data_IF_091901423714
#
_entry.id   IF_091901423714
#
_cell.length_a   1.000
_cell.length_b   1.000
_cell.length_c   1.000
_cell.angle_alpha   90.00
_cell.angle_beta   90.00
_cell.angle_gamma   90.00
#
_symmetry.space_group_name_H-M   'P 1'
#
loop_
_entity.id
_entity.type
_entity.pdbx_description
1 polymer ?
#
# COMPACT_ATOMS: atom_id res chain seq x y z
N UNK A 1 -29.43 -49.69 -21.30
CA UNK A 1 -28.72 -48.99 -22.18
C UNK A 1 -29.75 -47.82 -22.52
N UNK A 2 -30.02 -46.63 -22.56
CA UNK A 2 -31.26 -45.84 -22.63
C UNK A 2 -32.36 -46.70 -23.73
N UNK A 3 -33.69 -46.42 -23.45
CA UNK A 3 -34.43 -46.98 -24.71
C UNK A 3 -34.19 -45.63 -25.73
N UNK A 4 -34.96 -46.56 -26.75
CA UNK A 4 -35.07 -45.31 -28.63
C UNK A 4 -35.98 -44.61 -28.25
N UNK A 5 -36.70 -44.73 -27.44
CA UNK A 5 -38.00 -43.43 -26.91
C UNK A 5 -37.54 -42.04 -26.43
N UNK A 6 -36.49 -42.27 -25.28
CA UNK A 6 -36.05 -41.65 -23.91
C UNK A 6 -34.88 -41.16 -24.75
N UNK A 7 -34.09 -41.79 -25.18
CA UNK A 7 -33.09 -41.19 -26.34
C UNK A 7 -33.13 -40.07 -27.36
N UNK A 8 -34.42 -40.02 -27.81
CA UNK A 8 -34.58 -39.14 -28.74
C UNK A 8 -34.97 -37.98 -27.89
N UNK A 9 -35.85 -38.34 -27.03
CA UNK A 9 -36.56 -37.30 -26.14
C UNK A 9 -35.10 -36.21 -25.70
N UNK A 10 -33.80 -36.74 -25.26
CA UNK A 10 -32.77 -36.06 -24.65
C UNK A 10 -32.23 -35.42 -25.55
N UNK A 11 -32.01 -36.14 -27.06
CA UNK A 11 -31.02 -35.24 -28.54
C UNK A 11 -31.98 -34.29 -28.76
N UNK A 12 -33.28 -34.13 -28.58
CA UNK A 12 -33.83 -33.26 -29.15
C UNK A 12 -33.86 -32.19 -28.28
N UNK A 13 -34.00 -31.94 -26.63
CA UNK A 13 -33.66 -31.15 -26.04
C UNK A 13 -32.11 -30.42 -25.56
N UNK A 14 -31.04 -31.31 -25.95
CA UNK A 14 -30.05 -31.04 -25.59
C UNK A 14 -29.75 -29.51 -26.35
N UNK A 15 -28.89 -28.70 -24.93
CA UNK A 15 -28.68 -27.13 -25.29
C UNK A 15 -27.76 -27.29 -26.46
N UNK A 16 -27.66 -26.19 -27.37
CA UNK A 16 -26.34 -26.15 -28.58
C UNK A 16 -25.00 -26.38 -27.37
N UNK A 17 -24.10 -26.99 -27.53
CA UNK A 17 -23.06 -27.45 -27.73
C UNK A 17 -22.95 -28.37 -26.52
N UNK A 18 -23.84 -28.98 -25.97
CA UNK A 18 -23.60 -30.70 -25.19
C UNK A 18 -24.23 -31.11 -26.21
N UNK A 19 -23.72 -32.48 -26.00
CA UNK A 19 -23.54 -33.24 -26.84
C UNK A 19 -23.53 -35.04 -25.80
N UNK A 20 -24.69 -36.19 -26.66
CA UNK A 20 -25.06 -37.36 -25.88
C UNK A 20 -23.80 -38.14 -25.87
N UNK A 21 -22.96 -38.86 -25.25
CA UNK A 21 -21.92 -39.66 -25.39
C UNK A 21 -21.77 -41.18 -24.89
N UNK A 22 -21.92 -42.03 -26.41
CA UNK A 22 -22.18 -43.47 -25.40
C UNK A 22 -23.10 -43.78 -24.36
N UNK A 23 -24.37 -42.94 -24.11
CA UNK A 23 -25.85 -43.06 -23.47
C UNK A 23 -25.86 -43.12 -22.22
N UNK A 24 -24.34 -42.76 -21.92
CA UNK A 24 -23.80 -42.35 -20.25
C UNK A 24 -23.36 -41.14 -20.10
N UNK A 25 -23.25 -40.59 -20.55
CA UNK A 25 -22.69 -38.75 -20.28
C UNK A 25 -22.87 -37.94 -21.27
N UNK A 26 -23.28 -36.52 -20.54
CA UNK A 26 -23.07 -35.96 -21.52
C UNK A 26 -22.14 -35.46 -21.51
N UNK A 27 -21.43 -34.47 -22.87
CA UNK A 27 -20.33 -33.83 -22.84
C UNK A 27 -20.36 -32.52 -23.40
N UNK A 28 -19.80 -31.93 -22.92
CA UNK A 28 -19.38 -29.96 -22.51
C UNK A 28 -18.24 -29.82 -23.80
N UNK A 29 -19.05 -29.39 -24.53
CA UNK A 29 -18.02 -28.61 -25.35
C UNK A 29 -17.98 -26.97 -25.47
N UNK A 30 -16.97 -26.12 -24.85
CA UNK A 30 -16.87 -24.73 -25.14
C UNK A 30 -15.19 -24.22 -26.41
N UNK A 31 -15.68 -23.93 -27.08
CA UNK A 31 -14.12 -22.91 -28.11
C UNK A 31 -14.17 -21.51 -28.01
N UNK A 32 -13.26 -21.09 -27.98
CA UNK A 32 -13.39 -19.69 -28.32
C UNK A 32 -11.40 -19.46 -29.15
N UNK A 33 -11.66 -18.90 -30.42
CA UNK A 33 -10.90 -18.53 -31.31
C UNK A 33 -10.27 -17.06 -30.85
N UNK A 34 -8.42 -17.10 -31.11
CA UNK A 34 -7.74 -15.83 -30.55
C UNK A 34 -7.14 -15.80 -31.33
N UNK A 35 -6.52 -14.54 -31.85
CA UNK A 35 -4.91 -14.17 -32.50
C UNK A 35 -3.94 -14.37 -31.57
N UNK A 36 -2.86 -15.25 -31.55
CA UNK A 36 -1.80 -15.52 -30.85
C UNK A 36 -0.65 -15.16 -31.54
N UNK A 37 0.57 -14.19 -31.50
CA UNK A 37 1.55 -13.92 -32.90
C UNK A 37 1.50 -14.36 -33.80
N UNK A 38 0.17 -13.52 -34.64
CA UNK A 38 -0.30 -13.24 -35.65
C UNK A 38 -0.75 -14.32 -36.16
N UNK A 39 -0.58 -15.82 -35.67
CA UNK A 39 -1.59 -17.07 -35.82
C UNK A 39 -2.74 -17.00 -35.61
N UNK A 40 -3.95 -17.31 -36.15
CA UNK A 40 -5.37 -17.94 -35.36
C UNK A 40 -5.22 -19.35 -34.70
N UNK A 41 -5.78 -19.12 -33.25
CA UNK A 41 -5.39 -20.32 -32.41
C UNK A 41 -6.97 -20.68 -32.31
N UNK A 42 -7.24 -21.59 -31.96
CA UNK A 42 -8.66 -22.06 -30.99
C UNK A 42 -7.86 -22.75 -29.49
N UNK A 43 -8.70 -22.32 -28.57
CA UNK A 43 -8.60 -22.89 -27.43
C UNK A 43 -10.08 -23.39 -27.57
N UNK A 44 -9.84 -24.93 -26.93
CA UNK A 44 -11.51 -25.70 -26.76
C UNK A 44 -11.05 -26.15 -25.41
N UNK A 45 -12.21 -26.18 -24.53
CA UNK A 45 -12.94 -27.11 -23.15
C UNK A 45 -13.39 -27.81 -23.50
N UNK A 46 -13.09 -29.10 -22.93
CA UNK A 46 -14.37 -30.69 -22.81
C UNK A 46 -14.14 -30.57 -21.55
N UNK A 47 -15.77 -31.42 -20.70
CA UNK A 47 -15.88 -32.18 -19.75
C UNK A 47 -16.76 -33.07 -20.12
N UNK A 48 -17.11 -34.00 -18.55
CA UNK A 48 -18.12 -34.57 -19.24
C UNK A 48 -18.77 -35.11 -17.69
N UNK A 49 -19.78 -35.30 -18.11
CA UNK A 49 -20.74 -34.94 -16.59
C UNK A 49 -21.72 -36.49 -17.02
N UNK A 50 -21.73 -37.22 -15.92
CA UNK A 50 -22.38 -38.73 -16.01
C UNK A 50 -23.82 -38.20 -15.83
N UNK A 51 -24.27 -39.22 -16.38
CA UNK A 51 -26.29 -39.36 -16.53
C UNK A 51 -26.69 -39.53 -15.19
N UNK A 52 -26.12 -40.53 -14.94
CA UNK A 52 -26.64 -41.71 -13.63
C UNK A 52 -27.76 -42.35 -13.83
N UNK A 53 -28.30 -42.97 -15.02
CA UNK A 53 -29.25 -43.33 -15.75
C UNK A 53 -29.25 -44.93 -15.62
N UNK A 54 -29.81 -45.85 -14.42
CA UNK A 54 -29.25 -47.21 -14.44
C UNK A 54 -30.79 -47.55 -15.48
N UNK A 55 -30.45 -48.65 -15.84
CA UNK A 55 -31.75 -49.71 -16.61
C UNK A 55 -32.96 -50.01 -15.73
N UNK A 56 -32.38 -49.72 -14.94
CA UNK A 56 -34.28 -50.08 -13.54
C UNK A 56 -34.65 -48.49 -13.35
N UNK A 57 -34.60 -47.54 -13.86
CA UNK A 57 -35.11 -46.47 -12.80
C UNK A 57 -36.36 -46.38 -14.27
N UNK A 58 -37.25 -46.36 -12.93
CA UNK A 58 -39.02 -45.68 -14.50
C UNK A 58 -38.19 -44.52 -15.29
N UNK A 59 -39.29 -44.41 -16.46
CA UNK A 59 -38.83 -43.44 -17.42
C UNK A 59 -39.02 -42.05 -16.56
N UNK A 60 -40.02 -42.01 -16.03
CA UNK A 60 -40.18 -40.22 -14.71
C UNK A 60 -39.25 -40.09 -14.19
N UNK A 61 -38.34 -40.87 -13.72
CA UNK A 61 -37.37 -40.73 -12.89
C UNK A 61 -35.79 -40.60 -13.82
N UNK A 62 -36.17 -41.15 -14.70
CA UNK A 62 -34.57 -41.03 -15.31
C UNK A 62 -34.60 -39.49 -16.20
N UNK A 63 -36.31 -39.11 -16.60
CA UNK A 63 -36.14 -37.63 -17.22
C UNK A 63 -35.26 -37.04 -15.79
N UNK A 64 -36.11 -36.88 -14.80
CA UNK A 64 -35.83 -35.98 -13.93
C UNK A 64 -34.50 -35.85 -13.48
N UNK A 65 -33.77 -37.40 -13.18
CA UNK A 65 -32.42 -37.38 -13.28
C UNK A 65 -31.44 -36.86 -14.82
N UNK A 66 -32.03 -36.91 -16.20
CA UNK A 66 -31.12 -35.97 -17.24
C UNK A 66 -31.12 -34.89 -16.61
N UNK A 67 -32.52 -34.23 -16.55
CA UNK A 67 -32.94 -32.84 -16.09
C UNK A 67 -31.79 -32.21 -15.33
N UNK A 68 -31.27 -32.74 -14.33
CA UNK A 68 -30.36 -32.79 -13.32
C UNK A 68 -29.26 -32.79 -13.75
N UNK A 69 -28.78 -33.24 -14.65
CA UNK A 69 -27.45 -33.78 -15.36
C UNK A 69 -27.41 -32.49 -16.34
N UNK A 70 -28.49 -32.07 -17.07
CA UNK A 70 -28.38 -31.51 -17.92
C UNK A 70 -28.50 -29.59 -17.41
N UNK A 71 -28.68 -29.37 -16.22
CA UNK A 71 -28.21 -28.30 -15.54
C UNK A 71 -27.09 -28.29 -14.86
N UNK A 72 -26.28 -29.11 -14.60
CA UNK A 72 -25.07 -29.32 -14.20
C UNK A 72 -24.28 -29.16 -15.36
N UNK A 73 -24.41 -29.83 -16.78
CA UNK A 73 -23.76 -29.04 -17.85
C UNK A 73 -24.30 -27.40 -18.13
N UNK A 74 -25.06 -27.34 -17.73
CA UNK A 74 -25.41 -26.21 -18.27
C UNK A 74 -24.26 -24.99 -17.85
N UNK A 75 -24.53 -25.31 -15.86
CA UNK A 75 -23.39 -24.84 -15.65
C UNK A 75 -21.83 -24.92 -15.41
N UNK A 76 -21.53 -26.03 -16.00
CA UNK A 76 -19.99 -26.13 -16.48
C UNK A 76 -19.91 -25.61 -17.57
N UNK A 77 -20.73 -25.33 -18.56
CA UNK A 77 -20.53 -24.80 -19.68
C UNK A 77 -20.56 -23.26 -19.99
N UNK A 78 -21.41 -22.82 -18.68
CA UNK A 78 -21.46 -20.97 -18.49
C UNK A 78 -19.73 -21.07 -17.77
N UNK A 79 -19.14 -21.76 -16.78
CA UNK A 79 -17.87 -21.66 -15.88
C UNK A 79 -16.84 -21.87 -17.00
N UNK A 80 -17.00 -23.04 -17.93
CA UNK A 80 -15.69 -22.97 -19.46
C UNK A 80 -16.39 -21.30 -19.70
N UNK A 81 -17.80 -20.89 -20.32
CA UNK A 81 -17.53 -19.49 -21.66
C UNK A 81 -16.98 -18.50 -20.89
N UNK A 82 -16.68 -18.72 -18.95
CA UNK A 82 -16.31 -17.52 -18.22
C UNK A 82 -14.59 -17.43 -18.36
N UNK A 83 -13.92 -18.66 -17.76
CA UNK A 83 -12.41 -18.97 -18.14
C UNK A 83 -12.22 -18.68 -19.45
N UNK A 84 -13.23 -18.99 -20.92
CA UNK A 84 -12.34 -18.84 -21.95
C UNK A 84 -12.55 -16.93 -22.48
N UNK A 85 -13.64 -16.70 -21.61
CA UNK A 85 -13.57 -14.61 -21.72
C UNK A 85 -12.67 -13.93 -21.02
N UNK A 86 -12.16 -14.66 -20.30
CA UNK A 86 -11.10 -13.90 -18.98
C UNK A 86 -10.09 -14.10 -19.73
N UNK A 87 -9.50 -12.34 -19.82
CA UNK A 87 -7.90 -12.24 -20.35
C UNK A 87 -6.98 -13.22 -19.78
N UNK A 88 -7.51 -13.97 -18.98
CA UNK A 88 -5.95 -14.66 -18.29
C UNK A 88 -5.61 -15.84 -18.54
N UNK A 89 -6.61 -16.58 -20.00
CA UNK A 89 -6.60 -17.86 -19.81
C UNK A 89 -6.13 -18.18 -21.03
N UNK A 90 -5.64 -17.11 -21.74
CA UNK A 90 -4.77 -16.63 -22.57
C UNK A 90 -2.75 -17.16 -22.26
N UNK A 91 -3.03 -16.65 -21.24
CA UNK A 91 -1.39 -16.44 -20.08
C UNK A 91 -1.79 -17.41 -19.30
N UNK A 92 -2.27 -18.62 -18.98
CA UNK A 92 -2.08 -19.76 -18.10
C UNK A 92 -0.77 -20.61 -18.61
N UNK A 93 -0.35 -21.09 -20.04
CA UNK A 93 0.17 -22.16 -20.15
C UNK A 93 1.57 -21.44 -20.28
N UNK A 94 1.77 -20.38 -20.08
CA UNK A 94 3.30 -19.67 -19.95
C UNK A 94 3.42 -19.61 -18.62
N UNK A 95 1.97 -19.10 -17.62
CA UNK A 95 2.24 -18.78 -16.24
C UNK A 95 2.18 -19.74 -15.17
N UNK A 96 2.01 -21.46 -15.66
CA UNK A 96 2.03 -22.17 -14.86
C UNK A 96 3.83 -22.60 -15.23
N UNK A 97 4.05 -22.74 -15.84
CA UNK A 97 5.66 -23.08 -15.75
C UNK A 97 6.66 -21.72 -15.36
N UNK A 98 5.54 -20.46 -15.36
CA UNK A 98 6.86 -19.06 -14.13
C UNK A 98 6.06 -19.24 -12.73
N UNK A 99 5.19 -20.18 -12.36
CA UNK A 99 4.77 -20.42 -10.51
C UNK A 99 5.74 -20.36 -9.83
N UNK A 100 5.96 -19.68 -9.27
CA UNK A 100 7.32 -20.06 -8.34
C UNK A 100 8.68 -19.94 -8.30
N UNK A 101 9.04 -19.97 -9.64
CA UNK A 101 9.81 -19.53 -10.04
C UNK A 101 11.04 -18.14 -9.62
N UNK A 102 10.16 -17.13 -9.38
CA UNK A 102 10.39 -15.78 -9.16
C UNK A 102 11.01 -15.74 -7.67
N UNK A 103 12.84 -14.95 -7.22
CA UNK A 103 13.28 -15.22 -5.97
C UNK A 103 12.32 -13.18 -5.58
N UNK A 104 12.53 -13.36 -4.66
CA UNK A 104 11.49 -12.06 -3.99
C UNK A 104 12.68 -10.91 -4.37
N UNK A 105 13.96 -11.23 -4.39
CA UNK A 105 14.98 -10.49 -4.92
C UNK A 105 14.69 -9.55 -6.43
N UNK A 106 14.53 -10.24 -7.52
CA UNK A 106 13.92 -10.11 -8.54
C UNK A 106 13.09 -9.36 -8.87
N UNK A 107 11.58 -9.44 -8.23
CA UNK A 107 11.26 -8.67 -7.72
C UNK A 107 11.00 -7.16 -7.33
N UNK A 108 12.05 -6.89 -5.97
CA UNK A 108 12.17 -5.71 -5.68
C UNK A 108 13.04 -5.46 -6.72
N UNK A 109 14.16 -5.73 -7.24
CA UNK A 109 14.78 -5.12 -8.21
C UNK A 109 14.04 -4.18 -9.30
N UNK A 110 13.33 -5.08 -9.87
CA UNK A 110 11.98 -4.56 -10.47
C UNK A 110 11.75 -3.05 -10.38
N UNK A 111 10.79 -2.91 -9.14
CA UNK A 111 10.13 -2.43 -8.52
C UNK A 111 11.26 -0.99 -8.12
N UNK A 112 12.22 -1.38 -7.35
CA UNK A 112 13.89 -0.24 -7.10
C UNK A 112 14.27 0.56 -8.84
N UNK A 113 14.25 -0.49 -9.74
CA UNK A 113 14.65 0.03 -10.77
C UNK A 113 13.91 1.49 -11.57
N UNK A 114 12.46 0.88 -11.88
CA UNK A 114 11.25 1.37 -11.80
C UNK A 114 10.97 2.51 -11.40
N UNK A 115 12.06 3.05 -10.64
CA UNK A 115 11.84 4.38 -9.68
C UNK A 115 10.38 4.64 -8.89
N UNK A 116 9.68 3.37 -8.28
CA UNK A 116 8.19 3.52 -7.98
C UNK A 116 9.47 4.46 -6.11
N UNK A 117 9.83 4.27 -5.73
CA UNK A 117 10.42 5.21 -4.27
C UNK A 117 11.83 6.33 -4.68
N UNK A 118 11.94 7.09 -4.04
CA UNK A 118 12.93 8.13 -4.39
C UNK A 118 13.30 8.76 -2.92
N UNK A 119 14.95 9.12 -2.85
CA UNK A 119 15.64 9.98 -1.71
C UNK A 119 15.46 8.63 -0.75
N UNK A 120 15.27 9.56 0.44
CA UNK A 120 14.86 8.16 2.16
C UNK A 120 14.52 7.92 1.40
N UNK A 121 12.95 7.86 1.26
CA UNK A 121 12.09 6.73 1.50
C UNK A 121 12.35 5.36 0.66
N UNK A 122 13.31 5.90 -0.18
CA UNK A 122 14.23 4.56 -0.87
C UNK A 122 14.69 3.73 -0.01
N UNK A 123 16.19 4.14 0.62
CA UNK A 123 17.05 4.16 1.34
C UNK A 123 16.12 3.16 2.64
N UNK A 124 15.18 3.82 2.63
CA UNK A 124 14.11 2.82 4.36
C UNK A 124 13.71 1.56 3.96
N UNK A 125 12.79 1.71 2.06
CA UNK A 125 12.71 0.77 1.71
C UNK A 125 12.97 -0.41 1.40
N UNK A 126 14.61 0.00 1.08
CA UNK A 126 15.41 -1.07 0.93
C UNK A 126 16.01 -1.79 1.74
N UNK A 127 16.29 -1.02 3.12
CA UNK A 127 16.18 -1.77 4.41
C UNK A 127 15.67 -2.36 4.74
N UNK A 128 14.44 -2.27 4.68
CA UNK A 128 12.66 -3.00 5.12
C UNK A 128 12.76 -4.02 4.38
N UNK A 129 13.50 -3.85 3.35
CA UNK A 129 13.83 -5.66 2.26
C UNK A 129 14.99 -6.21 2.78
N UNK A 130 15.92 -5.39 3.48
CA UNK A 130 17.24 -6.20 3.68
C UNK A 130 16.91 -6.52 5.00
N UNK A 131 16.13 -6.12 6.02
CA UNK A 131 15.45 -7.06 7.30
C UNK A 131 14.42 -8.29 7.05
N UNK A 132 14.08 -8.11 5.24
CA UNK A 132 13.17 -9.20 5.48
C UNK A 132 14.04 -10.51 4.75
N UNK A 133 15.39 -10.35 4.01
CA UNK A 133 16.48 -11.16 3.59
C UNK A 133 16.89 -11.72 4.84
N UNK A 134 17.43 -11.19 5.75
CA UNK A 134 17.93 -11.72 7.24
C UNK A 134 17.26 -12.59 7.80
N UNK A 135 15.30 -12.10 8.07
CA UNK A 135 14.68 -12.97 8.49
C UNK A 135 15.13 -14.29 7.75
N UNK A 136 14.55 -14.37 6.46
CA UNK A 136 15.03 -15.66 5.75
C UNK A 136 16.00 -16.24 6.03
N UNK A 137 17.13 -15.91 6.05
CA UNK A 137 18.42 -15.70 6.58
C UNK A 137 18.64 -16.73 7.66
N UNK A 138 18.30 -16.01 8.83
CA UNK A 138 18.26 -16.24 10.32
C UNK A 138 17.14 -17.38 10.61
N UNK A 139 16.14 -17.39 10.24
CA UNK A 139 15.03 -18.00 10.39
C UNK A 139 14.21 -19.29 9.61
N UNK A 140 14.72 -18.97 8.42
CA UNK A 140 14.67 -20.26 8.05
C UNK A 140 15.76 -20.84 6.97
N UNK A 141 17.20 -20.25 7.26
CA UNK A 141 18.19 -21.16 6.18
C UNK A 141 18.47 -20.74 4.95
N UNK A 142 17.83 -19.80 4.68
CA UNK A 142 17.34 -19.69 2.73
C UNK A 142 17.48 -18.30 2.46
N UNK A 143 18.71 -18.58 1.68
CA UNK A 143 19.70 -17.32 0.89
C UNK A 143 18.45 -16.69 -0.05
N UNK A 144 17.56 -17.54 -0.75
CA UNK A 144 16.75 -16.80 -1.97
C UNK A 144 15.49 -17.01 -1.79
N UNK A 145 14.89 -16.51 -0.73
CA UNK A 145 13.33 -16.60 -0.54
C UNK A 145 12.58 -16.63 -2.13
N UNK A 146 11.61 -17.31 -2.16
CA UNK A 146 10.14 -17.35 -3.60
C UNK A 146 9.33 -16.74 -2.60
N UNK A 147 8.34 -16.23 -3.99
CA UNK A 147 7.59 -15.83 -3.70
C UNK A 147 6.58 -16.56 -2.99
N UNK A 148 6.57 -17.91 -3.18
CA UNK A 148 5.97 -18.55 -2.35
C UNK A 148 5.88 -18.15 -0.98
N UNK A 149 7.08 -18.11 -0.57
CA UNK A 149 7.18 -18.14 0.93
C UNK A 149 6.64 -17.34 1.36
N UNK A 150 7.08 -15.49 0.91
CA UNK A 150 6.11 -14.44 1.74
C UNK A 150 4.11 -14.74 1.74
N UNK A 151 4.14 -15.63 0.97
CA UNK A 151 2.43 -16.34 1.21
C UNK A 151 1.69 -17.34 1.95
N UNK A 152 2.64 -17.71 2.55
CA UNK A 152 3.13 -18.40 3.82
C UNK A 152 2.60 -17.87 5.19
N UNK A 153 1.11 -18.52 5.23
CA UNK A 153 0.58 -17.93 6.59
C UNK A 153 1.22 -18.09 8.36
N UNK A 154 2.33 -18.99 8.09
CA UNK A 154 3.36 -19.28 9.32
C UNK A 154 4.37 -18.65 9.04
N UNK A 155 5.23 -18.30 7.63
CA UNK A 155 6.17 -17.63 7.82
C UNK A 155 6.36 -16.60 7.91
N UNK A 156 4.97 -15.78 7.82
CA UNK A 156 4.42 -14.71 8.07
C UNK A 156 4.30 -13.94 9.40
N UNK A 157 3.29 -15.17 10.29
CA UNK A 157 3.63 -15.22 11.49
C UNK A 157 4.63 -14.85 12.09
N UNK A 158 5.63 -15.52 11.89
CA UNK A 158 7.13 -15.73 12.15
C UNK A 158 8.22 -14.52 11.82
N UNK A 159 7.69 -14.03 10.74
CA UNK A 159 7.95 -12.69 10.10
C UNK A 159 7.56 -11.35 11.39
N UNK A 160 6.37 -11.13 11.62
CA UNK A 160 5.87 -10.32 12.45
C UNK A 160 6.51 -10.33 14.10
N UNK A 161 6.94 -11.65 14.33
CA UNK A 161 7.43 -12.27 15.41
C UNK A 161 8.85 -12.10 15.78
N UNK A 162 9.69 -12.34 14.52
CA UNK A 162 10.89 -11.36 14.41
C UNK A 162 10.69 -10.15 14.02
N UNK A 163 10.24 -9.21 13.59
CA UNK A 163 10.42 -7.69 13.41
C UNK A 163 10.15 -7.34 14.84
N UNK A 164 9.18 -7.63 15.69
CA UNK A 164 8.70 -7.58 16.83
C UNK A 164 10.41 -7.62 17.89
N UNK A 165 10.74 -8.45 18.07
CA UNK A 165 12.42 -8.71 18.25
C UNK A 165 13.01 -7.62 18.24
N UNK A 166 13.30 -7.50 16.74
CA UNK A 166 14.54 -6.34 16.24
C UNK A 166 14.02 -5.21 16.87
N UNK A 167 12.52 -5.00 16.40
CA UNK A 167 12.35 -3.43 16.93
C UNK A 167 12.57 -3.47 18.60
N UNK A 168 12.73 -4.32 19.34
CA UNK A 168 12.70 -4.29 20.64
C UNK A 168 14.17 -4.34 21.39
N UNK A 169 15.11 -4.66 20.62
CA UNK A 169 16.59 -4.90 20.42
C UNK A 169 16.78 -3.35 20.11
N UNK A 170 16.58 -2.94 19.36
CA UNK A 170 17.01 -1.58 18.88
C UNK A 170 16.37 -0.68 19.59
N UNK A 171 15.61 -1.02 20.59
CA UNK A 171 14.90 0.13 21.81
C UNK A 171 16.30 -0.02 22.72
N UNK A 172 16.92 -0.65 22.80
CA UNK A 172 17.48 0.04 24.05
C UNK A 172 18.75 1.23 23.42
N UNK A 173 18.01 1.80 22.74
CA UNK A 173 18.87 3.35 22.34
C UNK A 173 17.64 4.05 22.14
N UNK A 174 16.12 3.72 22.32
CA UNK A 174 15.13 4.79 22.06
C UNK A 174 13.80 5.02 22.94
N UNK A 175 13.65 5.33 23.73
CA UNK A 175 12.33 5.97 24.34
C UNK A 175 11.12 4.75 24.30
N UNK A 176 11.58 3.62 25.17
CA UNK A 176 10.47 2.45 25.64
C UNK A 176 9.19 2.29 25.40
N UNK A 177 8.74 2.26 24.34
CA UNK A 177 7.67 1.55 23.69
C UNK A 177 7.57 0.99 22.77
N UNK A 178 7.45 -0.39 21.86
CA UNK A 178 7.41 -0.85 21.39
C UNK A 178 6.46 -0.63 19.99
N UNK A 179 6.79 0.51 18.85
CA UNK A 179 6.19 0.64 17.73
C UNK A 179 5.55 -0.20 16.85
N UNK A 180 4.82 -1.20 16.41
CA UNK A 180 4.02 -1.55 15.86
C UNK A 180 4.18 -1.18 14.31
N UNK A 181 3.66 0.17 14.16
CA UNK A 181 3.83 0.63 12.95
C UNK A 181 5.36 0.39 12.38
N UNK A 182 6.41 0.38 12.77
CA UNK A 182 7.83 0.01 12.49
C UNK A 182 7.52 -1.36 11.47
N UNK A 183 6.64 -2.28 12.09
CA UNK A 183 6.46 -3.83 11.63
C UNK A 183 5.62 -3.71 10.24
N UNK A 184 4.43 -3.04 10.49
CA UNK A 184 3.92 -2.48 9.54
C UNK A 184 4.07 -2.44 8.16
N UNK A 185 5.22 -1.45 8.53
CA UNK A 185 6.04 -0.23 7.22
C UNK A 185 6.61 -1.80 6.37
N UNK A 186 7.45 -2.58 7.41
CA UNK A 186 8.02 -4.17 6.58
C UNK A 186 6.78 -4.47 6.30
N UNK A 187 6.06 -5.23 6.45
CA UNK A 187 4.76 -6.04 6.14
C UNK A 187 4.40 -5.17 4.79
N UNK A 188 4.38 -3.90 4.88
CA UNK A 188 4.07 -2.89 3.76
C UNK A 188 5.14 -3.02 2.13
N UNK A 189 6.29 -3.31 2.03
CA UNK A 189 7.73 -3.90 1.77
C UNK A 189 6.92 -5.12 1.04
N UNK A 190 6.27 -6.24 1.58
CA UNK A 190 5.83 -7.66 0.90
C UNK A 190 4.36 -7.69 0.37
N UNK A 191 3.92 -6.25 0.57
CA UNK A 191 2.63 -6.15 -0.69
C UNK A 191 2.88 -5.58 -1.66
N UNK A 192 4.09 -4.74 -1.66
CA UNK A 192 4.63 -4.29 -2.92
C UNK A 192 4.86 -5.08 -3.94
N UNK A 193 6.11 -5.74 -3.10
CA UNK A 193 6.58 -7.28 -4.01
C UNK A 193 5.57 -7.63 -4.57
N UNK A 194 4.56 -8.01 -3.92
CA UNK A 194 3.30 -8.78 -4.13
C UNK A 194 2.89 -8.49 -5.11
N UNK A 195 2.20 -7.33 -5.03
CA UNK A 195 1.35 -6.60 -6.12
C UNK A 195 2.43 -6.61 -7.74
N UNK A 196 3.85 -6.37 -7.21
CA UNK A 196 4.77 -6.27 -8.57
C UNK A 196 4.58 -7.52 -9.32
N UNK A 197 4.88 -8.28 -8.34
CA UNK A 197 4.56 -9.71 -8.77
C UNK A 197 3.37 -10.33 -9.57
N UNK A 198 2.38 -9.98 -9.18
CA UNK A 198 1.06 -10.06 -10.00
C UNK A 198 1.34 -9.05 -11.50
N UNK A 199 1.96 -7.77 -11.30
CA UNK A 199 1.98 -7.33 -12.26
C UNK A 199 2.94 -7.56 -13.46
N UNK A 200 3.89 -8.51 -13.00
CA UNK A 200 4.92 -8.93 -14.11
C UNK A 200 4.06 -10.51 -14.33
N UNK A 201 3.02 -10.75 -13.86
CA UNK A 201 2.94 -12.32 -13.68
C UNK A 201 3.29 -13.26 -13.44
N UNK A 202 4.12 -13.09 -12.25
CA UNK A 202 5.13 -14.32 -11.95
C UNK A 202 4.52 -14.63 -10.96
N UNK A 203 3.00 -13.86 -10.64
CA UNK A 203 2.24 -14.71 -8.99
C UNK A 203 0.35 -13.98 -9.74
N UNK A 204 -0.36 -15.42 -8.89
CA UNK A 204 -1.35 -15.11 -9.22
C UNK A 204 -2.29 -14.36 -8.32
N UNK A 205 -3.36 -13.54 -8.57
CA UNK A 205 -4.28 -13.33 -7.06
C UNK A 205 -4.84 -14.61 -6.70
N UNK A 206 -5.07 -15.38 -6.83
CA UNK A 206 -6.12 -16.47 -6.17
C UNK A 206 -4.93 -16.98 -5.52
N UNK A 207 -3.89 -16.92 -5.26
CA UNK A 207 -2.75 -17.67 -4.77
C UNK A 207 -2.32 -17.17 -3.39
N UNK A 208 -2.89 -15.24 -3.45
CA UNK A 208 -2.85 -14.31 -2.62
C UNK A 208 -3.29 -15.21 -1.15
N UNK A 209 -2.64 -14.79 0.01
CA UNK A 209 -3.31 -15.11 1.23
C UNK A 209 -4.86 -14.70 1.26
N UNK A 210 -4.74 -13.46 0.84
CA UNK A 210 -6.23 -12.39 0.66
C UNK A 210 -6.23 -12.06 -0.66
N UNK A 211 -6.89 -12.74 -1.52
CA UNK A 211 -7.39 -12.09 -2.82
C UNK A 211 -8.06 -11.01 -2.95
N UNK A 212 -9.19 -10.82 -2.08
CA UNK A 212 -9.88 -9.72 -2.08
C UNK A 212 -8.49 -8.19 -1.13
N UNK A 213 -7.77 -8.58 -0.72
CA UNK A 213 -6.98 -7.17 -0.80
C UNK A 213 -5.71 -6.94 -1.26
N UNK A 214 -5.86 -7.92 -2.39
CA UNK A 214 -4.65 -8.08 -3.74
C UNK A 214 -3.20 -8.73 -3.11
N UNK A 215 -3.10 -8.93 -1.99
CA UNK A 215 -2.31 -9.56 -1.30
C UNK A 215 -2.49 -9.89 -0.06
N UNK A 216 -2.02 -9.72 0.91
CA UNK A 216 -1.65 -10.20 2.28
C UNK A 216 -3.14 -9.98 3.23
N UNK A 217 -4.29 -10.88 3.43
CA UNK A 217 -5.22 -10.60 4.80
C UNK A 217 -4.73 -10.00 6.14
N UNK A 218 -3.24 -10.56 6.19
CA UNK A 218 -3.31 -10.36 7.67
C UNK A 218 -3.46 -8.81 7.96
N UNK A 219 -4.14 -8.73 8.90
CA UNK A 219 -4.59 -7.75 9.80
C UNK A 219 -3.38 -6.98 10.15
N UNK A 220 -2.64 -5.77 9.89
CA UNK A 220 -1.88 -5.39 10.44
C UNK A 220 -1.96 -5.14 11.81
N UNK A 221 -0.59 -5.30 12.51
CA UNK A 221 -0.72 -4.69 13.94
C UNK A 221 -1.58 -3.12 14.06
N UNK A 222 -2.61 -3.08 15.16
CA UNK A 222 -3.35 -2.22 15.86
C UNK A 222 -2.54 -0.63 15.37
N UNK A 223 -2.52 0.13 14.78
CA UNK A 223 -2.06 1.24 14.81
C UNK A 223 -1.94 1.78 16.46
N UNK A 224 -0.66 2.06 16.72
CA UNK A 224 -0.60 3.00 17.79
C UNK A 224 -1.52 4.11 17.53
N UNK A 225 -2.63 4.66 18.00
CA UNK A 225 -2.99 5.88 17.87
C UNK A 225 -1.95 6.71 18.76
N UNK A 226 -0.99 7.61 18.14
CA UNK A 226 -0.74 8.54 18.46
C UNK A 226 -1.93 9.65 19.29
N UNK A 227 -1.69 9.75 21.30
CA UNK A 227 -2.47 10.95 21.72
C UNK A 227 -2.75 12.03 20.58
N UNK A 228 -3.82 12.50 20.58
CA UNK A 228 -3.90 13.83 20.13
C UNK A 228 -2.82 15.20 20.35
N UNK A 229 -2.62 15.56 19.33
CA UNK A 229 -1.40 16.57 19.66
C UNK A 229 -2.27 17.92 19.88
N UNK A 230 -2.02 18.32 21.33
CA UNK A 230 -2.36 19.11 21.75
C UNK A 230 -1.67 20.86 21.03
N UNK A 231 -2.58 21.48 20.61
CA UNK A 231 -1.97 23.16 20.70
C UNK A 231 -1.59 23.44 22.33
N UNK A 232 -0.84 24.82 21.89
CA UNK A 232 -0.33 25.53 22.62
C UNK A 232 -1.63 26.28 23.46
N UNK A 233 -1.85 26.42 24.54
CA UNK A 233 -2.80 27.36 24.78
C UNK A 233 -1.81 28.81 24.52
N UNK A 234 -2.84 30.16 24.87
CA UNK A 234 -2.40 31.40 24.63
C UNK A 234 -1.21 31.38 25.79
N UNK A 235 -1.76 31.22 27.35
CA UNK A 235 -0.79 31.62 28.24
C UNK A 235 0.34 30.49 28.04
N UNK A 236 0.57 29.34 27.51
CA UNK A 236 1.82 28.58 26.80
C UNK A 236 2.52 29.30 25.95
N UNK A 237 1.51 29.78 25.00
CA UNK A 237 2.58 30.53 23.88
C UNK A 237 3.55 31.48 24.54
N UNK A 238 2.58 32.53 25.15
CA UNK A 238 2.87 33.87 25.77
C UNK A 238 4.06 33.59 26.57
N UNK A 239 3.76 32.59 27.47
CA UNK A 239 5.13 31.90 28.26
C UNK A 239 6.36 31.34 27.29
N UNK A 240 5.87 30.57 26.31
CA UNK A 240 6.96 30.15 25.20
C UNK A 240 7.88 31.57 24.88
N UNK A 241 7.22 32.22 24.22
CA UNK A 241 7.85 33.79 23.49
C UNK A 241 8.54 34.94 24.34
N UNK A 242 7.77 35.15 25.66
CA UNK A 242 8.57 35.83 26.57
C UNK A 242 9.49 34.97 26.90
N UNK A 243 9.78 33.71 27.37
CA UNK A 243 11.00 32.89 27.49
C UNK A 243 12.26 33.52 26.64
N UNK A 244 11.89 33.12 24.97
CA UNK A 244 13.38 33.17 24.09
C UNK A 244 13.34 35.05 24.19
N UNK A 245 12.36 35.66 23.98
CA UNK A 245 12.64 37.10 24.65
C UNK A 245 13.52 37.87 25.46
N UNK A 246 13.58 36.86 26.29
CA UNK A 246 14.89 37.38 28.26
C UNK A 246 15.60 36.57 27.62
N UNK A 247 16.21 35.61 26.75
CA UNK A 247 17.49 35.39 25.84
C UNK A 247 18.00 36.04 24.91
N UNK A 248 17.23 37.12 24.41
CA UNK A 248 17.73 38.17 23.40
C UNK A 248 17.68 37.46 22.13
N UNK A 249 17.08 36.43 21.84
CA UNK A 249 17.37 35.35 20.44
C UNK A 249 15.83 35.61 19.43
N UNK A 250 16.09 36.89 19.06
CA UNK A 250 15.36 37.18 17.63
C UNK A 250 14.74 36.13 17.03
N UNK A 251 15.90 35.51 16.92
CA UNK A 251 15.63 34.81 15.41
C UNK A 251 15.01 33.52 15.77
N UNK A 252 15.17 32.53 16.93
CA UNK A 252 14.18 31.62 17.63
C UNK A 252 12.57 32.40 17.19
N UNK A 253 12.55 33.45 18.31
CA UNK A 253 11.59 34.34 18.77
C UNK A 253 10.58 34.07 17.25
N UNK A 254 11.74 34.82 16.28
CA UNK A 254 10.65 34.86 14.94
C UNK A 254 10.35 34.06 14.13
N UNK A 255 11.32 32.70 14.57
CA UNK A 255 10.74 31.40 13.81
C UNK A 255 10.08 30.28 14.34
N UNK A 256 9.54 30.82 15.53
CA UNK A 256 8.15 30.16 16.71
C UNK A 256 6.95 31.34 16.22
N UNK A 257 6.87 32.21 16.23
CA UNK A 257 5.60 33.23 15.86
C UNK A 257 5.44 33.08 14.36
N UNK A 258 6.46 32.57 13.62
CA UNK A 258 5.92 32.73 12.14
C UNK A 258 5.38 31.19 12.17
N UNK A 259 5.69 30.09 12.84
CA UNK A 259 5.40 28.81 12.66
C UNK A 259 3.93 28.78 13.49
N UNK A 260 3.76 29.33 14.43
CA UNK A 260 2.41 29.10 15.11
C UNK A 260 1.56 30.10 13.85
N UNK A 261 1.91 31.71 13.60
CA UNK A 261 0.44 32.10 12.88
C UNK A 261 0.83 31.82 11.03
N UNK A 262 1.13 30.97 11.02
CA UNK A 262 1.12 30.06 9.65
C UNK A 262 0.65 29.16 9.35
N UNK A 263 1.31 28.13 10.63
CA UNK A 263 0.56 26.63 10.88
C UNK A 263 1.53 25.67 9.39
N UNK A 264 3.09 26.57 9.19
CA UNK A 264 4.02 25.83 8.52
C UNK A 264 4.49 25.05 9.31
N UNK A 265 5.19 23.74 8.12
CA UNK A 265 5.43 22.37 9.25
C UNK A 265 7.28 23.03 9.39
N UNK A 266 7.83 22.65 10.61
CA UNK A 266 9.04 23.88 10.72
C UNK A 266 9.80 22.47 9.96
N UNK A 267 9.77 21.23 9.96
CA UNK A 267 11.13 20.11 9.38
C UNK A 267 10.53 20.62 7.60
N UNK A 268 10.63 21.16 6.54
CA UNK A 268 10.35 21.70 5.22
C UNK A 268 9.96 22.26 4.60
N UNK A 269 8.64 22.96 5.72
CA UNK A 269 8.32 24.31 4.76
C UNK A 269 8.93 25.04 5.62
N UNK A 270 9.03 25.97 6.74
CA UNK A 270 10.02 26.99 7.60
C UNK A 270 10.87 27.49 6.70
N UNK A 271 11.94 26.48 6.51
CA UNK A 271 13.58 26.64 6.28
C UNK A 271 13.15 27.12 4.94
N UNK A 272 12.22 26.76 3.96
CA UNK A 272 12.01 27.04 2.50
C UNK A 272 11.63 28.65 2.15
N UNK A 273 10.98 28.89 3.43
CA UNK A 273 10.06 30.30 3.33
C UNK A 273 11.30 31.51 2.56
N UNK A 274 10.90 31.88 1.16
CA UNK A 274 12.14 32.84 1.12
C UNK A 274 11.28 34.57 0.60
N UNK A 275 11.75 35.04 -0.15
CA UNK A 275 11.14 36.39 -0.14
C UNK A 275 10.29 36.26 -1.36
N UNK A 276 10.28 35.41 -2.36
CA UNK A 276 9.58 35.33 -3.26
C UNK A 276 7.97 34.58 -3.32
N UNK A 277 8.00 34.04 -1.32
CA UNK A 277 7.19 33.24 -1.55
C UNK A 277 5.57 34.18 -0.76
N UNK A 278 6.32 35.98 -0.08
CA UNK A 278 5.71 36.68 0.46
C UNK A 278 5.31 37.83 -0.46
N UNK A 279 3.83 38.19 -0.78
CA UNK A 279 3.46 38.98 -1.06
C UNK A 279 2.79 39.90 -0.25
N UNK A 280 3.21 40.93 0.34
CA UNK A 280 3.55 42.22 0.91
C UNK A 280 2.54 42.87 0.93
N UNK A 281 1.65 43.10 0.11
CA UNK A 281 0.85 44.18 -0.57
C UNK A 281 -0.31 43.77 0.06
N UNK A 282 -0.77 42.07 -0.27
CA UNK A 282 -1.66 41.38 -0.60
C UNK A 282 -1.87 40.52 1.37
N UNK A 283 -0.71 40.52 2.24
CA UNK A 283 -0.39 40.21 3.12
C UNK A 283 -0.55 38.70 3.16
N UNK A 284 0.25 37.74 2.12
CA UNK A 284 -0.22 36.63 2.12
C UNK A 284 1.48 36.14 1.83
N UNK A 285 1.32 34.80 2.46
CA UNK A 285 2.18 33.69 1.97
C UNK A 285 2.01 32.26 1.21
N UNK A 286 2.56 32.49 -0.19
CA UNK A 286 2.28 31.31 -1.24
C UNK A 286 3.35 30.50 -0.89
N UNK A 287 2.52 29.01 -0.63
CA UNK A 287 3.62 27.96 -0.55
C UNK A 287 3.96 26.84 -1.23
N UNK A 288 4.18 26.07 -1.76
CA UNK A 288 4.64 24.58 -2.33
C UNK A 288 4.89 23.89 -1.16
N UNK A 289 3.80 22.97 -0.61
CA UNK A 289 4.01 21.84 0.27
C UNK A 289 4.52 20.92 -0.62
N UNK A 290 5.56 20.53 -0.02
CA UNK A 290 6.86 19.50 -0.74
C UNK A 290 5.73 18.07 -0.21
N UNK A 291 5.30 17.51 0.97
CA UNK A 291 4.62 16.35 1.26
C UNK A 291 3.50 16.21 0.11
N UNK A 292 2.69 16.98 -0.37
CA UNK A 292 1.61 16.74 -1.15
C UNK A 292 1.47 17.69 -2.59
N UNK A 293 2.56 18.27 -2.97
CA UNK A 293 3.43 18.85 -4.17
C UNK A 293 2.04 20.20 -4.71
N UNK A 294 1.36 20.49 -3.49
CA UNK A 294 0.24 21.58 -3.62
C UNK A 294 0.64 22.97 -3.02
N UNK A 295 0.05 23.63 -3.61
CA UNK A 295 0.12 25.18 -3.52
C UNK A 295 -0.70 25.52 -2.30
N UNK A 296 -0.41 26.41 -1.62
CA UNK A 296 -1.32 26.86 -0.27
C UNK A 296 -1.23 28.30 -0.39
N UNK A 297 -2.07 29.18 -0.35
CA UNK A 297 -1.93 30.76 0.01
C UNK A 297 -2.21 30.74 1.38
N UNK A 298 -1.47 31.36 2.36
CA UNK A 298 -2.08 31.81 4.06
C UNK A 298 -1.87 33.08 3.96
N UNK A 299 -2.64 33.90 4.91
CA UNK A 299 -3.35 35.28 5.31
C UNK A 299 -2.25 35.72 6.18
N UNK A 300 -1.33 36.31 6.32
CA UNK A 300 -0.32 37.10 7.20
C UNK A 300 -0.80 37.78 8.39
N UNK A 301 -1.03 36.93 9.85
CA UNK A 301 -1.10 38.26 11.02
C UNK A 301 -0.38 39.02 10.82
N UNK A 302 -0.73 40.24 11.42
CA UNK A 302 0.39 41.20 11.65
C UNK A 302 1.32 41.50 11.90
N UNK A 303 1.04 40.50 13.29
CA UNK A 303 2.51 39.99 14.25
C UNK A 303 3.33 39.21 12.92
N UNK A 304 2.99 37.96 12.30
CA UNK A 304 3.87 37.39 10.94
C UNK A 304 4.27 38.18 9.88
N UNK A 305 3.90 39.26 9.36
CA UNK A 305 3.82 40.41 8.66
C UNK A 305 5.37 41.65 8.79
N UNK A 306 5.11 41.55 10.15
CA UNK A 306 6.24 42.19 10.88
C UNK A 306 7.42 41.59 11.32
N UNK A 307 7.26 40.13 11.33
CA UNK A 307 8.66 39.53 10.92
C UNK A 307 9.18 39.23 9.84
N UNK A 308 8.38 39.41 8.83
CA UNK A 308 8.75 38.87 7.88
C UNK A 308 9.60 40.18 7.06
N UNK A 309 9.12 41.30 7.41
CA UNK A 309 9.32 42.80 6.87
C UNK A 309 10.60 43.21 7.86
N UNK A 310 10.69 42.88 9.00
CA UNK A 310 12.10 42.76 9.53
C UNK A 310 13.26 42.13 9.42
N UNK A 311 12.87 40.71 8.80
CA UNK A 311 14.00 39.79 8.31
C UNK A 311 14.77 40.07 6.90
N UNK A 312 13.74 40.85 6.00
CA UNK A 312 13.85 40.72 4.68
C UNK A 312 14.98 41.10 3.76
N UNK A 313 15.94 42.32 4.62
CA UNK A 313 16.73 42.61 4.60
C UNK A 313 18.01 41.31 4.62
N UNK A 314 18.09 40.57 6.15
CA UNK A 314 18.84 39.55 6.02
C UNK A 314 18.43 38.14 4.77
N UNK A 315 17.29 38.25 4.48
CA UNK A 315 17.01 37.12 3.96
C UNK A 315 17.34 37.28 2.61
N UNK A 316 17.75 38.65 2.13
CA UNK A 316 18.04 38.55 0.92
C UNK A 316 19.86 38.73 0.52
N UNK A 317 20.60 38.05 1.87
CA UNK A 317 21.71 37.72 2.03
C UNK A 317 21.90 36.61 1.76
N UNK A 318 20.83 35.70 2.18
CA UNK A 318 21.07 34.46 2.05
C UNK A 318 20.91 33.97 0.59
N UNK A 319 21.91 32.76 0.11
CA UNK A 319 21.72 32.26 -1.32
C UNK A 319 20.82 31.97 -1.67
N UNK A 320 19.73 31.53 -0.91
CA UNK A 320 18.42 31.23 -1.76
C UNK A 320 16.88 32.28 -1.28
N UNK A 321 17.36 33.62 -0.50
CA UNK A 321 16.43 34.48 -0.19
C UNK A 321 15.93 34.22 0.92
N UNK A 322 16.17 32.88 1.80
CA UNK A 322 15.65 32.44 2.49
C UNK A 322 15.11 33.33 4.11
N UNK A 323 14.23 33.08 4.92
CA UNK A 323 13.93 34.22 5.86
C UNK A 323 14.33 33.10 7.40
N UNK A 324 14.33 31.65 7.23
CA UNK A 324 15.34 31.26 7.94
C UNK A 324 16.09 29.70 7.89
N UNK A 325 17.26 30.22 7.29
CA UNK A 325 17.72 29.01 6.32
C UNK A 325 18.45 28.26 7.70
N UNK A 326 17.79 27.52 8.69
CA UNK A 326 17.36 26.18 9.20
C UNK A 326 17.98 24.85 8.68
N UNK A 327 18.57 24.39 9.69
CA UNK A 327 18.71 22.71 9.48
C UNK A 327 17.63 22.43 10.59
N UNK A 328 16.93 21.04 10.24
CA UNK A 328 15.70 20.53 10.94
C UNK A 328 15.96 20.02 12.50
N UNK A 329 16.99 19.58 12.68
CA UNK A 329 18.30 19.25 13.88
C UNK A 329 18.22 20.76 14.65
N UNK A 330 18.66 21.47 14.42
CA UNK A 330 18.67 22.91 14.86
C UNK A 330 17.17 23.38 15.43
N UNK A 331 16.01 23.16 14.58
CA UNK A 331 15.12 23.58 15.17
C UNK A 331 14.49 22.58 16.02
N UNK A 332 14.68 21.73 16.00
CA UNK A 332 14.62 20.57 17.45
C UNK A 332 15.50 20.91 18.35
N UNK A 333 16.28 21.12 18.04
CA UNK A 333 17.56 21.70 19.45
C UNK A 333 16.72 22.75 20.53
N UNK A 334 16.32 23.97 19.58
CA UNK A 334 16.02 25.20 19.94
C UNK A 334 14.68 24.99 20.62
N UNK A 335 13.97 24.25 20.14
CA UNK A 335 12.48 23.91 20.55
C UNK A 335 12.66 23.42 22.01
N UNK A 336 13.54 22.21 21.91
CA UNK A 336 13.49 21.73 22.96
C UNK A 336 14.28 22.41 24.29
N UNK A 337 15.22 23.84 23.75
CA UNK A 337 15.85 24.17 25.24
C UNK A 337 14.85 24.64 25.25
N UNK A 338 14.15 25.86 24.63
CA UNK A 338 13.16 26.87 24.98
C UNK A 338 11.86 26.37 25.76
N UNK A 339 11.42 24.92 25.20
CA UNK A 339 10.08 24.51 25.65
C UNK A 339 10.44 24.14 27.19
N UNK A 340 12.04 23.94 27.35
CA UNK A 340 12.32 23.32 28.72
C UNK A 340 12.30 24.60 29.88
N UNK A 341 12.95 25.44 29.28
CA UNK A 341 13.16 26.49 29.89
C UNK A 341 11.96 27.51 30.21
N UNK A 342 10.64 27.68 29.35
CA UNK A 342 9.22 27.76 29.78
C UNK A 342 8.76 26.95 30.45
N UNK A 343 9.12 25.57 30.73
CA UNK A 343 8.53 24.79 31.91
C UNK A 343 7.37 24.31 31.55
N UNK A 344 7.41 24.28 29.68
CA UNK A 344 6.26 23.54 28.89
C UNK A 344 6.23 22.07 28.94
N UNK A 345 4.35 21.44 28.72
CA UNK A 345 4.94 19.98 29.15
C UNK A 345 5.95 18.87 27.99
N UNK A 346 7.02 18.26 27.99
CA UNK A 346 7.98 17.69 27.40
C UNK A 346 7.19 16.41 26.09
N UNK A 347 5.96 16.33 26.26
CA UNK A 347 4.99 16.30 25.09
C UNK A 347 4.74 17.06 23.57
N UNK A 348 4.66 18.23 23.75
CA UNK A 348 5.02 19.32 23.18
C UNK A 348 6.35 19.22 22.23
N UNK A 349 6.31 18.81 21.17
CA UNK A 349 6.97 18.92 19.73
C UNK A 349 6.86 20.47 19.02
N UNK A 350 7.74 20.92 18.02
CA UNK A 350 7.54 21.44 17.22
C UNK A 350 6.55 21.51 16.57
N UNK A 351 5.90 20.91 16.11
CA UNK A 351 5.04 20.50 15.64
C UNK A 351 3.51 21.11 15.77
N UNK A 352 3.33 21.12 17.38
CA UNK A 352 2.28 21.76 18.19
C UNK A 352 2.12 23.11 17.69
N UNK A 353 2.83 24.08 16.79
CA UNK A 353 2.70 25.31 16.40
C UNK A 353 1.80 25.19 15.62
N UNK A 354 1.93 24.14 14.57
CA UNK A 354 0.50 23.91 13.53
C UNK A 354 -0.71 23.67 13.69
N UNK A 355 -0.57 22.84 14.93
CA UNK A 355 -1.72 22.44 15.74
C UNK A 355 -2.53 24.29 16.62
N UNK A 356 -1.69 25.02 16.84
CA UNK A 356 -2.07 26.50 17.48
C UNK A 356 -2.44 26.73 16.47
N UNK A 357 -1.87 26.65 15.29
CA UNK A 357 -2.48 27.45 13.33
C UNK A 357 -3.98 26.87 13.63
N UNK A 358 -5.17 27.51 14.21
CA UNK A 358 -6.51 27.37 13.70
C UNK A 358 -7.56 28.38 13.63
#
# INVERSE_FOLDING_TARGET
MLNAKLKKTILESLPKGITLKRDSALWVKKSKKFRHNGEDKEKVLTHSVRLGITPDMSDAKAIEQFQKSVAEAIKIRTQMAEKLSSKFFLHQETVVKLHGVGTLKQVFDSLDTRGTWQGKHQQLVRQYFTDTLNFFLEIKDEKEPKLSDIHNIFTLGDFKTWCLKQVENRKMNMRGTVNTNSVNKRLGVWRQITAEAIRMKLWNLSDCIDPSRKCFGIEDFPRNKSKPKKPLSIEEEDRLLNTIEKYNDDFWYDCIVVAIDTGVRHDGELNRISTDDIDFGKKLLIIKRPKTSTWSTIPLTARALEVFKRRREVALKDTNNRFFPVSKSSIRHNWDKYRDLAKLDKNYTPYCTRHTFI
#
